data_IF_238792047314
#
_entry.id   IF_238792047314
#
_cell.length_a   1.000
_cell.length_b   1.000
_cell.length_c   1.000
_cell.angle_alpha   90.00
_cell.angle_beta   90.00
_cell.angle_gamma   90.00
#
_symmetry.space_group_name_H-M   'P 1'
#
loop_
_entity.id
_entity.type
_entity.pdbx_description
1 polymer ?
#
# COMPACT_ATOMS: atom_id res chain seq x y z
N UNK A 1 -6.83 -14.40 -12.61
CA UNK A 1 -6.89 -13.28 -11.36
C UNK A 1 -6.08 -13.80 -10.18
N UNK A 2 -5.20 -12.75 -9.47
CA UNK A 2 -4.12 -12.92 -8.49
C UNK A 2 -4.99 -12.48 -7.18
N UNK A 3 -4.45 -13.65 -6.53
CA UNK A 3 -5.72 -14.09 -5.25
C UNK A 3 -6.70 -13.72 -5.05
N UNK A 4 -7.42 -14.76 -5.89
CA UNK A 4 -8.93 -14.10 -5.88
C UNK A 4 -9.92 -14.20 -4.61
N UNK A 5 -10.95 -13.92 -4.74
CA UNK A 5 -12.09 -14.04 -3.46
C UNK A 5 -12.44 -15.77 -3.07
N UNK A 6 -12.82 -16.29 -1.97
CA UNK A 6 -13.28 -17.45 -1.67
C UNK A 6 -12.23 -18.83 -3.07
N UNK A 7 -11.15 -18.59 -2.66
CA UNK A 7 -10.42 -19.36 -3.56
C UNK A 7 -10.38 -20.72 -2.39
N UNK A 8 -11.01 -20.62 -1.42
CA UNK A 8 -10.66 -21.70 -0.17
C UNK A 8 -9.38 -21.57 0.70
N UNK A 9 -9.03 -20.20 0.76
CA UNK A 9 -8.11 -20.46 1.65
C UNK A 9 -8.07 -21.01 3.17
N UNK A 10 -7.24 -21.43 3.87
CA UNK A 10 -7.37 -21.65 5.15
C UNK A 10 -7.85 -20.61 6.17
N UNK A 11 -7.33 -19.20 5.68
CA UNK A 11 -7.80 -18.26 6.49
C UNK A 11 -8.91 -17.73 6.59
N UNK A 12 -9.39 -18.29 5.67
CA UNK A 12 -10.99 -17.90 5.09
C UNK A 12 -11.66 -18.64 6.46
N UNK A 13 -11.49 -19.69 6.96
CA UNK A 13 -12.06 -20.80 8.01
C UNK A 13 -12.10 -19.33 9.47
N UNK A 14 -11.52 -18.53 9.50
CA UNK A 14 -11.28 -17.49 11.06
C UNK A 14 -11.82 -16.15 10.40
N UNK A 15 -10.96 -15.32 8.78
CA UNK A 15 -11.71 -14.31 8.98
C UNK A 15 -12.12 -14.46 7.13
N UNK A 16 -12.50 -13.61 6.81
CA UNK A 16 -12.86 -13.67 4.83
C UNK A 16 -12.37 -12.80 4.01
N UNK A 17 -11.11 -12.62 4.40
CA UNK A 17 -10.06 -11.62 3.87
C UNK A 17 -8.80 -12.10 3.61
N UNK A 18 -8.22 -13.41 3.54
CA UNK A 18 -7.41 -13.80 2.96
C UNK A 18 -7.17 -13.14 2.03
N UNK A 19 -7.78 -12.98 0.92
CA UNK A 19 -7.89 -12.41 -0.70
C UNK A 19 -6.94 -11.07 -0.52
N UNK A 20 -7.37 -10.05 0.73
CA UNK A 20 -6.58 -9.06 0.73
C UNK A 20 -5.17 -8.98 1.32
N UNK A 21 -4.87 -10.17 2.69
CA UNK A 21 -3.34 -10.12 2.48
C UNK A 21 -2.56 -10.78 1.54
N UNK A 22 -2.91 -11.69 0.83
CA UNK A 22 -2.29 -12.37 0.32
C UNK A 22 -1.58 -10.75 -1.12
N UNK A 23 -2.49 -9.64 -1.49
CA UNK A 23 -2.52 -9.08 -2.15
C UNK A 23 -1.78 -7.88 -1.82
N UNK A 24 -1.78 -7.67 -0.59
CA UNK A 24 -1.40 -6.46 0.31
C UNK A 24 -0.04 -6.99 0.61
N UNK A 25 0.46 -8.42 0.46
CA UNK A 25 1.72 -9.24 0.92
C UNK A 25 2.49 -8.94 -0.76
N UNK A 26 2.20 -8.97 -2.02
CA UNK A 26 2.64 -8.93 -3.34
C UNK A 26 3.21 -7.40 -3.49
N UNK A 27 1.90 -6.64 -3.03
CA UNK A 27 1.62 -5.21 -3.19
C UNK A 27 3.06 -4.31 -2.26
N UNK A 28 3.14 -4.53 -1.20
CA UNK A 28 4.02 -3.89 -0.36
C UNK A 28 2.79 -2.71 0.14
N UNK A 29 2.80 -2.38 1.91
CA UNK A 29 2.55 -1.35 2.57
C UNK A 29 3.26 0.01 2.55
N UNK A 30 4.57 -0.01 2.00
CA UNK A 30 5.04 1.23 1.88
C UNK A 30 5.42 2.01 0.88
N UNK A 31 5.84 3.08 0.33
CA UNK A 31 6.91 3.15 -0.63
C UNK A 31 7.62 3.96 -0.11
N UNK A 32 9.48 4.44 -0.86
CA UNK A 32 10.07 5.37 -0.77
C UNK A 32 10.16 6.64 -1.42
N UNK A 33 10.28 7.57 -1.72
CA UNK A 33 9.72 8.78 -2.55
C UNK A 33 11.10 9.75 -2.20
N UNK A 34 11.72 9.79 -3.41
CA UNK A 34 12.43 11.01 -2.94
C UNK A 34 12.13 12.15 -2.92
N UNK A 35 12.69 13.50 -2.42
CA UNK A 35 12.11 14.76 -2.46
C UNK A 35 13.65 15.36 -2.94
N UNK A 36 13.12 16.19 -3.89
CA UNK A 36 14.70 16.65 -4.99
C UNK A 36 13.69 18.46 -5.44
N UNK A 37 14.60 19.28 -4.45
CA UNK A 37 14.45 20.71 -5.16
C UNK A 37 12.75 21.19 -4.46
N UNK A 38 12.43 20.50 -3.31
CA UNK A 38 11.19 21.05 -2.77
C UNK A 38 9.81 20.00 -3.26
N UNK A 39 9.80 19.46 -4.05
CA UNK A 39 8.56 18.33 -4.53
C UNK A 39 9.37 17.25 -4.23
N UNK A 40 7.81 16.06 -4.62
CA UNK A 40 7.95 14.79 -4.22
C UNK A 40 8.80 14.68 -6.16
N UNK A 41 10.01 13.91 -6.13
CA UNK A 41 10.57 13.04 -7.71
C UNK A 41 9.58 12.31 -7.94
N UNK A 42 8.75 12.43 -8.43
CA UNK A 42 7.92 11.71 -9.03
C UNK A 42 8.39 11.74 -11.10
N UNK A 43 8.07 10.51 -11.65
CA UNK A 43 8.04 10.45 -13.01
C UNK A 43 6.77 11.22 -13.49
N UNK A 44 6.87 11.90 -14.82
CA UNK A 44 5.42 12.12 -15.63
C UNK A 44 4.13 11.36 -15.21
N UNK A 45 4.49 10.08 -15.12
CA UNK A 45 3.15 9.03 -15.30
C UNK A 45 3.18 8.47 -13.88
N UNK A 46 3.99 8.80 -13.42
CA UNK A 46 4.25 8.29 -11.48
C UNK A 46 3.16 8.94 -10.99
N UNK A 47 2.28 7.72 -9.84
CA UNK A 47 1.61 8.50 -8.67
C UNK A 47 1.12 7.28 -7.71
N UNK A 48 0.88 8.18 -6.57
CA UNK A 48 0.93 7.27 -4.96
C UNK A 48 -0.69 6.80 -5.07
N UNK A 49 -0.65 5.95 -4.75
CA UNK A 49 -2.17 5.02 -5.14
C UNK A 49 -2.37 3.97 -3.50
N UNK A 50 -3.10 4.49 -3.03
CA UNK A 50 -3.92 3.69 -1.77
C UNK A 50 -4.73 2.30 -2.52
N UNK A 51 -4.64 1.62 -2.34
CA UNK A 51 -5.34 0.48 -2.61
C UNK A 51 -5.86 -0.48 -1.64
N UNK A 52 -7.26 -0.14 -1.49
CA UNK A 52 -8.11 -0.64 -0.19
C UNK A 52 -8.71 -2.53 -0.91
N UNK A 53 -8.38 -3.34 0.06
CA UNK A 53 -8.36 -4.75 -0.63
C UNK A 53 -9.49 -5.39 0.65
N UNK A 54 -9.55 -4.66 1.62
CA UNK A 54 -10.85 -5.63 2.52
C UNK A 54 -11.50 -3.98 3.19
N UNK A 55 -12.22 -3.42 2.29
CA UNK A 55 -13.15 -2.40 2.99
C UNK A 55 -14.31 -2.74 2.88
N UNK A 56 -15.51 -1.57 3.47
CA UNK A 56 -15.34 -0.42 3.53
C UNK A 56 -14.09 -0.47 4.94
N UNK A 57 -13.40 0.22 5.06
CA UNK A 57 -12.93 0.37 6.46
C UNK A 57 -12.40 1.59 6.91
N UNK A 58 -12.67 2.69 7.63
CA UNK A 58 -11.52 3.86 7.60
C UNK A 58 -10.15 3.38 8.21
N UNK A 59 -9.20 3.87 7.50
CA UNK A 59 -7.73 3.72 6.91
C UNK A 59 -7.11 4.79 7.24
N UNK A 60 -5.77 4.52 8.11
CA UNK A 60 -4.31 5.41 8.34
C UNK A 60 -3.68 5.02 7.23
N UNK A 61 -3.20 6.47 6.72
CA UNK A 61 -1.82 6.40 5.99
C UNK A 61 -0.58 7.22 6.63
N UNK A 62 0.62 6.79 6.98
CA UNK A 62 1.47 7.35 7.96
C UNK A 62 2.45 8.24 6.94
N UNK A 63 2.65 9.11 7.15
CA UNK A 63 3.63 9.79 6.00
C UNK A 63 5.13 10.23 6.88
N UNK A 64 6.44 9.79 6.89
CA UNK A 64 7.52 10.23 7.86
C UNK A 64 8.21 10.75 6.16
N UNK A 65 8.89 12.20 6.52
CA UNK A 65 9.76 12.67 5.69
C UNK A 65 11.17 12.64 6.62
N UNK A 66 11.99 12.02 6.39
CA UNK A 66 13.54 12.27 6.47
C UNK A 66 14.57 12.99 5.84
N UNK A 67 15.28 13.73 6.18
CA UNK A 67 15.99 14.86 5.65
C UNK A 67 16.94 15.53 6.52
N UNK A 68 18.03 16.12 6.35
CA UNK A 68 19.10 16.99 7.07
C UNK A 68 18.38 18.87 7.62
N UNK A 69 18.65 19.27 8.28
CA UNK A 69 18.02 20.74 8.36
C UNK A 69 18.90 21.47 7.69
N UNK A 70 20.64 20.59 7.27
CA UNK A 70 21.29 21.68 7.04
C UNK A 70 21.23 22.48 5.26
N UNK A 71 20.57 24.06 5.73
CA UNK A 71 21.03 24.98 4.39
C UNK A 71 21.47 25.94 5.72
#
# INVERSE_FOLDING_TARGET
RIAPQAAGYQHDRGDGNAHAHLRAALLGSSVIIPVEKGGLALGTWQRILFIEMDGPRKRILSIRIIGDESL
#
